data_IF_274288447355
#
_entry.id   IF_274288447355
#
_cell.length_a   1.000
_cell.length_b   1.000
_cell.length_c   1.000
_cell.angle_alpha   90.00
_cell.angle_beta   90.00
_cell.angle_gamma   90.00
#
_symmetry.space_group_name_H-M   'P 1'
#
loop_
_entity.id
_entity.type
_entity.pdbx_description
1 polymer ?
#
# COMPACT_ATOMS: atom_id res chain seq x y z
N UNK A 1 24.25 20.31 11.05
CA UNK A 1 23.68 18.61 11.78
C UNK A 1 22.50 18.51 12.46
N UNK A 2 22.62 19.75 13.13
CA UNK A 2 20.71 19.16 14.10
C UNK A 2 19.66 18.94 13.41
N UNK A 3 19.49 20.10 12.58
CA UNK A 3 18.04 19.83 11.34
C UNK A 3 17.94 18.46 10.44
N UNK A 4 19.11 18.04 10.49
CA UNK A 4 19.58 17.01 9.50
C UNK A 4 18.73 16.00 10.21
N UNK A 5 19.58 15.76 11.64
CA UNK A 5 18.96 14.63 12.54
C UNK A 5 17.52 14.60 12.64
N UNK A 6 17.13 15.90 12.11
CA UNK A 6 15.35 15.91 13.06
C UNK A 6 14.53 15.60 11.88
N UNK A 7 15.22 16.00 10.67
CA UNK A 7 14.40 15.54 9.30
C UNK A 7 14.80 14.05 8.98
N UNK A 8 15.62 13.55 9.36
CA UNK A 8 16.07 12.05 9.27
C UNK A 8 15.06 11.14 10.60
N UNK A 9 15.06 11.59 11.53
CA UNK A 9 14.09 11.01 12.68
C UNK A 9 13.06 11.59 11.99
N UNK A 10 12.15 12.46 11.79
CA UNK A 10 10.80 12.35 11.45
C UNK A 10 11.15 11.60 10.02
N UNK A 11 11.87 10.80 9.14
CA UNK A 11 11.66 10.36 8.42
C UNK A 11 11.31 8.87 8.28
N UNK A 12 11.37 8.61 10.15
CA UNK A 12 11.18 6.77 10.57
C UNK A 12 10.22 6.70 11.61
N UNK A 13 9.71 8.20 12.39
CA UNK A 13 9.17 8.89 13.55
C UNK A 13 7.68 10.03 13.15
N UNK A 14 6.39 8.98 13.89
CA UNK A 14 5.10 9.76 14.14
C UNK A 14 5.51 11.06 14.69
N UNK A 15 4.86 12.26 14.11
CA UNK A 15 4.85 13.40 14.77
C UNK A 15 3.31 13.40 15.97
N UNK A 16 2.85 12.55 16.01
CA UNK A 16 1.09 12.28 16.39
C UNK A 16 1.98 11.76 18.13
N UNK A 17 2.76 10.91 18.16
CA UNK A 17 2.62 10.04 19.04
C UNK A 17 4.75 9.73 19.17
N UNK A 18 5.66 10.55 18.46
CA UNK A 18 6.66 9.89 18.76
C UNK A 18 7.38 8.55 18.48
N UNK A 19 6.61 7.65 17.68
CA UNK A 19 6.63 6.39 17.98
C UNK A 19 7.47 6.14 16.55
N UNK A 20 8.39 5.31 16.41
CA UNK A 20 8.81 4.79 15.22
C UNK A 20 8.67 3.78 14.27
N UNK A 21 7.92 4.22 12.99
CA UNK A 21 6.82 4.03 12.50
C UNK A 21 7.48 3.51 10.88
N UNK A 22 7.98 2.39 11.12
CA UNK A 22 8.52 1.76 9.58
C UNK A 22 7.70 0.64 9.07
N UNK A 23 6.45 0.13 9.96
CA UNK A 23 5.75 -0.44 9.74
C UNK A 23 4.51 -0.28 10.65
N UNK A 24 3.17 0.02 10.02
CA UNK A 24 1.89 -0.01 10.85
C UNK A 24 1.25 -1.52 10.25
N UNK A 25 0.41 -1.78 11.39
CA UNK A 25 -0.64 -2.78 10.57
C UNK A 25 -1.42 -2.35 9.93
N UNK A 26 -1.81 -3.45 9.29
CA UNK A 26 -2.41 -3.27 7.91
C UNK A 26 -4.33 -2.23 7.87
N UNK A 27 -4.53 -1.24 7.45
CA UNK A 27 -5.42 -0.81 6.98
C UNK A 27 -6.52 -1.60 6.64
N UNK A 28 -7.73 -1.57 6.37
CA UNK A 28 -8.95 -2.31 5.84
C UNK A 28 -8.70 -2.08 4.40
N UNK A 29 -8.03 -0.95 3.20
CA UNK A 29 -7.92 -1.59 2.15
C UNK A 29 -6.71 -2.50 1.87
N UNK A 30 -5.48 -2.46 2.63
CA UNK A 30 -4.97 -3.46 2.14
C UNK A 30 -5.17 -5.02 2.94
N UNK A 31 -6.39 -4.93 3.86
CA UNK A 31 -6.70 -6.66 4.04
C UNK A 31 -7.40 -6.92 2.99
N UNK A 32 -8.69 -5.84 2.57
CA UNK A 32 -9.30 -6.08 0.99
C UNK A 32 -8.55 -5.99 0.05
N UNK A 33 -7.37 -6.23 -0.23
CA UNK A 33 -6.50 -6.38 -1.52
C UNK A 33 -6.15 -7.80 -1.41
N UNK A 34 -5.44 -8.07 0.14
CA UNK A 34 -5.40 -9.71 0.65
C UNK A 34 -5.95 -10.84 0.71
N UNK A 35 -7.70 -10.38 0.97
CA UNK A 35 -8.41 -10.74 0.69
C UNK A 35 -9.03 -11.35 -0.62
N UNK A 36 -9.36 -10.02 -1.01
CA UNK A 36 -9.52 -10.71 -2.66
C UNK A 36 -8.46 -11.20 -3.65
N UNK A 37 -7.11 -11.05 -3.28
CA UNK A 37 -5.98 -11.47 -4.15
C UNK A 37 -6.28 -13.09 -4.11
N UNK A 38 -6.49 -13.28 -2.49
CA UNK A 38 -6.36 -14.84 -1.89
C UNK A 38 -7.29 -15.15 -2.61
N UNK A 39 -8.77 -14.96 -2.57
CA UNK A 39 -9.76 -15.67 -2.87
C UNK A 39 -10.18 -15.75 -4.49
N UNK A 40 -9.05 -14.78 -5.18
CA UNK A 40 -9.15 -15.45 -6.59
C UNK A 40 -7.92 -16.21 -6.72
N UNK A 41 -7.07 -16.16 -6.28
CA UNK A 41 -5.82 -17.15 -5.99
C UNK A 41 -6.58 -18.77 -5.79
N UNK A 42 -6.93 -18.82 -4.73
CA UNK A 42 -7.74 -20.31 -3.91
C UNK A 42 -8.86 -20.42 -4.97
N UNK A 43 -9.86 -19.87 -5.09
CA UNK A 43 -10.97 -20.24 -5.94
C UNK A 43 -11.31 -20.53 -7.12
N UNK A 44 -10.26 -19.96 -7.52
CA UNK A 44 -9.61 -19.87 -9.24
C UNK A 44 -11.66 -19.62 -10.38
N UNK A 45 -11.90 -18.99 -9.43
CA UNK A 45 -13.13 -18.84 -10.60
C UNK A 45 -13.00 -18.15 -11.98
N UNK A 46 -13.68 -19.01 -12.92
CA UNK A 46 -13.62 -18.22 -14.42
C UNK A 46 -14.69 -17.12 -14.91
N UNK A 47 -14.18 -16.77 -15.79
CA UNK A 47 -14.83 -15.66 -16.78
C UNK A 47 -15.42 -14.69 -15.27
N UNK A 48 -16.64 -13.86 -15.51
CA UNK A 48 -16.78 -12.72 -15.01
C UNK A 48 -16.56 -12.48 -13.60
N UNK A 49 -16.70 -13.36 -13.21
CA UNK A 49 -16.14 -13.52 -11.40
C UNK A 49 -14.66 -13.27 -10.66
N UNK A 50 -14.18 -14.38 -11.94
CA UNK A 50 -12.50 -14.02 -11.63
C UNK A 50 -12.05 -12.42 -11.71
N UNK A 51 -12.67 -12.17 -12.82
CA UNK A 51 -12.64 -10.63 -13.61
C UNK A 51 -13.06 -9.82 -12.36
N UNK A 52 -13.57 -10.15 -11.87
CA UNK A 52 -14.65 -8.85 -11.33
C UNK A 52 -13.33 -9.04 -9.28
N UNK A 53 -13.19 -10.31 -9.11
CA UNK A 53 -12.21 -10.25 -7.82
C UNK A 53 -10.70 -9.56 -8.32
N UNK A 54 -10.11 -9.58 -9.51
CA UNK A 54 -9.04 -9.61 -9.74
C UNK A 54 -9.22 -7.73 -9.42
N UNK A 55 -10.13 -7.32 -10.41
CA UNK A 55 -10.54 -5.94 -10.19
C UNK A 55 -10.81 -5.22 -8.94
N UNK A 56 -11.63 -5.78 -7.99
CA UNK A 56 -11.62 -5.32 -6.88
C UNK A 56 -10.23 -5.64 -5.51
N UNK A 57 -9.62 -6.20 -6.55
CA UNK A 57 -8.54 -6.32 -5.69
C UNK A 57 -7.21 -5.11 -6.04
N UNK A 58 -7.13 -4.89 -7.24
CA UNK A 58 -6.45 -4.25 -8.07
C UNK A 58 -7.12 -2.53 -7.63
N UNK A 59 -8.19 -2.35 -7.27
CA UNK A 59 -8.67 -1.11 -6.51
C UNK A 59 -8.75 -0.92 -5.34
N UNK A 60 -8.71 -1.74 -4.39
CA UNK A 60 -8.48 -2.03 -3.04
C UNK A 60 -6.53 -1.76 -2.94
N UNK A 61 -6.01 -2.36 -3.67
CA UNK A 61 -4.31 -1.39 -3.91
C UNK A 61 -4.40 -0.52 -4.11
N UNK A 62 -4.71 0.27 -4.89
CA UNK A 62 -5.15 1.83 -5.53
C UNK A 62 -5.21 2.47 -4.51
N UNK A 63 -6.27 2.05 -4.01
CA UNK A 63 -7.20 2.69 -3.25
C UNK A 63 -6.08 3.17 -1.54
N UNK A 64 -5.25 2.28 -1.19
CA UNK A 64 -4.63 1.84 0.13
C UNK A 64 -3.30 2.69 -0.59
N UNK A 65 -2.60 2.13 -1.78
CA UNK A 65 -1.36 3.39 -2.03
C UNK A 65 -1.65 4.63 -1.99
N UNK A 66 -2.63 4.92 -2.79
CA UNK A 66 -3.40 6.91 -2.80
C UNK A 66 -3.46 7.30 -1.41
N UNK A 67 -3.72 6.15 -0.33
CA UNK A 67 -4.33 6.92 1.01
C UNK A 67 -3.04 7.09 1.66
N UNK A 68 -1.90 6.73 1.45
CA UNK A 68 -0.73 6.44 1.48
C UNK A 68 0.39 7.59 1.59
N UNK A 69 -0.14 8.28 0.35
CA UNK A 69 0.60 8.69 -0.74
C UNK A 69 0.17 10.53 -0.06
N UNK A 70 -1.24 10.75 0.29
CA UNK A 70 -1.91 11.41 0.34
C UNK A 70 -1.98 12.21 2.15
N UNK A 71 -2.08 10.94 2.61
CA UNK A 71 -2.16 11.12 4.46
C UNK A 71 -1.72 10.20 5.29
N UNK A 72 -0.14 9.46 4.21
CA UNK A 72 1.00 8.88 5.10
C UNK A 72 1.74 9.92 6.40
N UNK A 73 1.50 9.12 7.61
CA UNK A 73 2.16 10.10 9.14
C UNK A 73 3.77 10.60 8.60
N UNK A 74 4.36 9.87 7.39
CA UNK A 74 5.66 10.15 7.85
C UNK A 74 6.22 10.11 6.07
N UNK A 75 7.50 10.68 5.89
CA UNK A 75 7.74 10.97 4.38
C UNK A 75 8.03 9.53 3.77
N UNK A 76 8.13 8.34 4.59
CA UNK A 76 8.42 7.03 4.47
C UNK A 76 7.50 6.35 3.74
N UNK A 77 6.14 6.46 4.62
CA UNK A 77 4.70 6.09 4.31
C UNK A 77 4.53 6.69 3.12
N UNK A 78 4.65 7.55 3.26
CA UNK A 78 4.50 8.34 1.42
C UNK A 78 5.25 7.81 0.53
N UNK A 79 6.38 7.65 0.72
CA UNK A 79 7.07 7.21 -0.21
C UNK A 79 6.91 5.77 -0.65
N UNK A 80 6.72 4.77 0.29
CA UNK A 80 6.10 3.44 0.19
C UNK A 80 4.90 3.17 -0.38
N UNK A 81 3.83 4.46 -0.28
CA UNK A 81 2.48 4.11 -0.93
C UNK A 81 3.03 4.14 -2.18
N UNK A 82 4.07 5.59 -2.52
CA UNK A 82 3.91 5.86 -4.58
C UNK A 82 5.07 4.86 -4.99
N UNK A 83 6.01 4.26 -3.86
CA UNK A 83 6.92 2.75 -4.78
C UNK A 83 5.94 2.02 -4.97
N UNK A 84 4.88 1.23 -3.81
CA UNK A 84 3.68 0.31 -3.87
C UNK A 84 3.23 0.52 -5.39
N UNK A 85 2.55 1.34 -5.56
CA UNK A 85 1.60 1.69 -6.85
C UNK A 85 2.51 1.88 -7.76
N UNK A 86 3.45 2.59 -8.37
CA UNK A 86 4.03 2.55 -9.28
C UNK A 86 5.00 0.66 -9.83
N UNK A 87 5.21 0.33 -8.50
CA UNK A 87 5.58 -1.33 -9.19
C UNK A 87 4.89 -2.23 -8.96
N UNK A 88 3.37 -2.48 -8.56
CA UNK A 88 2.71 -2.62 -8.90
C UNK A 88 1.87 -2.73 -10.28
N UNK A 89 2.02 -1.36 -10.74
CA UNK A 89 1.38 -0.68 -12.34
C UNK A 89 2.39 -1.46 -13.08
N UNK A 90 3.38 -1.27 -12.61
CA UNK A 90 4.54 -2.14 -13.48
C UNK A 90 4.62 -3.50 -13.90
N UNK A 91 4.13 -4.26 -13.03
CA UNK A 91 3.88 -5.32 -12.73
C UNK A 91 2.74 -5.86 -13.40
N UNK A 92 1.60 -5.00 -13.66
CA UNK A 92 0.60 -5.52 -14.29
C UNK A 92 0.29 -5.08 -15.34
N UNK A 93 1.39 -4.22 -16.33
CA UNK A 93 1.48 -3.80 -17.46
C UNK A 93 2.22 -5.03 -18.15
N UNK A 94 3.34 -5.57 -17.54
CA UNK A 94 4.31 -6.22 -17.58
C UNK A 94 3.78 -7.77 -17.93
N UNK A 95 3.16 -8.15 -16.82
CA UNK A 95 2.58 -9.33 -17.00
C UNK A 95 1.35 -9.82 -17.31
N UNK A 96 0.85 -9.56 -18.12
CA UNK A 96 -0.43 -9.05 -19.04
C UNK A 96 -0.49 -9.21 -20.01
#
# INVERSE_FOLDING_TARGET
MERLRRALDWTFRSRVDGRITIAQWPNLPLWLFLGLAAAGRILAPAGGAGTALRVAADLAFAWWALDEVLRGVNPWRRVLGAAALAGYALLRLWGS
#
